data_IF_364736686010
#
_entry.id   IF_364736686010
#
_cell.length_a   1.000
_cell.length_b   1.000
_cell.length_c   1.000
_cell.angle_alpha   90.00
_cell.angle_beta   90.00
_cell.angle_gamma   90.00
#
_symmetry.space_group_name_H-M   'P 1'
#
loop_
_entity.id
_entity.type
_entity.pdbx_description
1 polymer ?
2 non-polymer ?
3 non-polymer ?
4 non-polymer ?
5 non-polymer ?
6 water ?
#
# COMPACT_ATOMS: atom_id res chain seq x y z
N UNK A 4 1.15 -1.28 9.30
CA UNK A 4 1.39 0.13 9.72
C UNK A 4 1.96 0.26 11.12
N UNK A 5 1.99 1.48 11.67
CA UNK A 5 1.51 2.67 10.97
C UNK A 5 2.52 3.20 9.96
N UNK A 6 2.02 3.77 8.87
CA UNK A 6 2.83 4.47 7.90
C UNK A 6 2.82 5.95 8.27
N UNK A 7 3.97 6.62 8.10
CA UNK A 7 4.12 8.03 8.44
C UNK A 7 3.38 8.86 7.39
N UNK A 8 2.98 10.09 7.73
CA UNK A 8 2.35 10.94 6.72
C UNK A 8 3.18 11.02 5.44
N UNK A 9 2.50 10.95 4.30
CA UNK A 9 3.15 10.93 3.00
C UNK A 9 2.16 11.21 1.89
N UNK A 10 2.71 11.35 0.67
CA UNK A 10 1.88 11.41 -0.53
C UNK A 10 2.15 10.17 -1.36
N UNK A 11 1.08 9.44 -1.64
CA UNK A 11 1.11 8.25 -2.46
C UNK A 11 -0.13 8.25 -3.34
N UNK A 12 -0.15 7.39 -4.35
CA UNK A 12 -1.39 7.10 -5.05
C UNK A 12 -1.78 5.70 -4.67
N UNK A 13 -2.75 5.54 -3.75
CA UNK A 13 -3.06 4.19 -3.28
C UNK A 13 -3.65 3.27 -4.35
N UNK A 14 -3.45 1.96 -4.19
CA UNK A 14 -4.02 0.99 -5.10
C UNK A 14 -5.53 0.89 -4.89
N UNK A 15 -6.25 0.49 -5.93
CA UNK A 15 -7.64 0.14 -5.78
C UNK A 15 -7.78 -1.14 -4.93
N UNK A 16 -8.93 -1.27 -4.27
CA UNK A 16 -9.30 -2.44 -3.46
C UNK A 16 -8.56 -2.50 -2.12
N UNK A 17 -8.03 -1.35 -1.69
CA UNK A 17 -7.40 -1.23 -0.39
C UNK A 17 -8.06 -0.15 0.45
N UNK A 18 -8.29 -0.44 1.71
CA UNK A 18 -8.72 0.55 2.66
C UNK A 18 -7.49 1.23 3.23
N UNK A 19 -7.53 2.57 3.27
CA UNK A 19 -6.55 3.35 4.02
C UNK A 19 -7.22 3.76 5.31
N UNK A 20 -6.67 3.33 6.44
CA UNK A 20 -7.24 3.63 7.73
C UNK A 20 -6.38 4.74 8.34
N UNK A 21 -6.97 5.91 8.51
CA UNK A 21 -6.27 7.10 8.97
C UNK A 21 -6.47 7.28 10.47
N UNK A 22 -5.42 7.68 11.16
CA UNK A 22 -5.45 7.80 12.61
C UNK A 22 -5.00 9.20 13.04
N UNK A 23 -5.81 10.21 12.76
CA UNK A 23 -5.54 11.61 13.14
C UNK A 23 -5.77 11.88 14.62
N UNK A 24 -5.16 12.95 15.12
CA UNK A 24 -5.32 13.35 16.52
C UNK A 24 -5.79 14.79 16.69
N UNK A 25 -5.61 15.62 15.67
CA UNK A 25 -5.93 17.05 15.76
C UNK A 25 -7.03 17.36 14.75
N UNK A 26 -7.94 18.24 15.13
CA UNK A 26 -8.94 18.78 14.21
C UNK A 26 -8.30 19.49 13.00
N UNK A 27 -9.00 19.43 11.87
CA UNK A 27 -8.55 20.05 10.63
C UNK A 27 -8.50 19.08 9.48
N UNK A 28 -7.74 19.42 8.44
CA UNK A 28 -7.62 18.56 7.26
C UNK A 28 -6.69 17.38 7.55
N UNK A 29 -7.23 16.18 7.53
CA UNK A 29 -6.46 14.99 7.90
C UNK A 29 -5.86 14.30 6.69
N UNK A 30 -6.52 14.48 5.54
CA UNK A 30 -6.13 13.86 4.28
C UNK A 30 -6.69 14.70 3.14
N UNK A 31 -5.96 14.76 2.04
CA UNK A 31 -6.49 15.32 0.80
C UNK A 31 -5.97 14.50 -0.38
N UNK A 32 -6.69 14.57 -1.48
CA UNK A 32 -6.31 13.82 -2.68
C UNK A 32 -6.95 14.38 -3.92
N UNK A 33 -6.32 14.15 -5.07
CA UNK A 33 -6.81 14.66 -6.34
C UNK A 33 -6.45 13.72 -7.50
N UNK A 34 -7.21 13.84 -8.58
CA UNK A 34 -6.83 13.20 -9.84
C UNK A 34 -6.33 14.24 -10.83
N UNK A 35 -6.19 15.47 -10.34
CA UNK A 35 -5.75 16.61 -11.11
C UNK A 35 -6.58 16.99 -12.33
N UNK A 36 -7.77 16.42 -12.43
CA UNK A 36 -8.65 16.65 -13.56
C UNK A 36 -9.96 17.25 -13.11
N UNK A 37 -10.76 16.48 -12.36
CA UNK A 37 -12.11 16.89 -12.00
C UNK A 37 -12.44 16.75 -10.51
N UNK A 38 -11.51 16.31 -9.67
CA UNK A 38 -11.79 16.15 -8.23
C UNK A 38 -10.61 16.51 -7.33
N UNK A 39 -10.89 17.41 -6.39
CA UNK A 39 -10.00 17.70 -5.28
C UNK A 39 -10.82 17.42 -4.03
N UNK A 40 -10.33 16.49 -3.23
CA UNK A 40 -11.11 15.90 -2.16
C UNK A 40 -10.35 15.96 -0.85
N UNK A 41 -11.08 16.05 0.26
CA UNK A 41 -10.45 16.00 1.55
C UNK A 41 -11.42 15.52 2.61
N UNK A 42 -10.87 15.18 3.75
CA UNK A 42 -11.68 14.90 4.91
C UNK A 42 -11.21 15.82 6.04
N UNK A 43 -12.16 16.47 6.68
CA UNK A 43 -11.89 17.36 7.80
C UNK A 43 -12.40 16.74 9.08
N UNK A 44 -11.64 16.95 10.14
CA UNK A 44 -11.99 16.48 11.48
C UNK A 44 -12.35 17.68 12.34
N UNK A 45 -13.45 17.56 13.07
CA UNK A 45 -13.93 18.62 13.95
C UNK A 45 -14.08 18.04 15.35
N UNK A 46 -13.57 18.75 16.34
CA UNK A 46 -13.62 18.30 17.72
C UNK A 46 -15.07 18.35 18.24
N UNK A 47 -15.36 17.70 19.38
CA UNK A 47 -16.70 17.76 19.96
C UNK A 47 -17.17 19.18 20.25
N UNK A 48 -18.48 19.38 20.19
CA UNK A 48 -19.11 20.63 20.62
C UNK A 48 -18.59 21.89 19.92
N UNK A 49 -18.77 21.93 18.61
CA UNK A 49 -18.47 23.11 17.81
C UNK A 49 -19.76 23.62 17.19
N UNK A 50 -20.26 24.74 17.70
CA UNK A 50 -21.46 25.31 17.11
C UNK A 50 -21.12 25.96 15.75
N UNK A 51 -22.12 26.07 14.88
CA UNK A 51 -21.91 26.62 13.54
C UNK A 51 -20.89 27.77 13.52
N UNK A 52 -19.87 27.62 12.69
CA UNK A 52 -18.73 28.56 12.62
C UNK A 52 -18.07 28.50 11.24
N UNK A 53 -17.60 29.64 10.76
CA UNK A 53 -16.73 29.70 9.58
C UNK A 53 -15.30 29.41 10.00
N UNK A 54 -14.76 28.27 9.59
CA UNK A 54 -13.37 27.94 9.84
C UNK A 54 -12.51 27.97 8.58
N UNK A 55 -11.25 28.36 8.74
CA UNK A 55 -10.30 28.41 7.63
C UNK A 55 -9.45 27.14 7.62
N UNK A 56 -9.35 26.54 6.44
CA UNK A 56 -8.62 25.29 6.22
C UNK A 56 -7.66 25.47 5.05
N UNK A 57 -6.44 24.98 5.21
CA UNK A 57 -5.49 24.85 4.11
C UNK A 57 -5.92 23.61 3.35
N UNK A 58 -6.49 23.81 2.17
CA UNK A 58 -6.78 22.72 1.27
C UNK A 58 -5.99 22.94 0.00
N UNK A 59 -5.14 21.99 -0.33
CA UNK A 59 -4.28 22.10 -1.52
C UNK A 59 -3.59 23.43 -1.64
N UNK A 60 -3.03 23.88 -0.52
CA UNK A 60 -2.24 25.09 -0.47
C UNK A 60 -3.00 26.40 -0.40
N UNK A 61 -4.33 26.35 -0.48
CA UNK A 61 -5.16 27.54 -0.47
C UNK A 61 -5.91 27.67 0.84
N UNK A 62 -6.14 28.90 1.28
CA UNK A 62 -6.93 29.16 2.47
C UNK A 62 -8.42 29.21 2.11
N UNK A 63 -9.16 28.22 2.62
CA UNK A 63 -10.58 28.06 2.28
C UNK A 63 -11.45 28.22 3.52
N UNK A 64 -12.48 29.05 3.41
CA UNK A 64 -13.41 29.23 4.51
C UNK A 64 -14.60 28.30 4.30
N UNK A 65 -14.86 27.44 5.28
CA UNK A 65 -16.00 26.55 5.24
C UNK A 65 -16.86 26.78 6.47
N UNK A 66 -18.19 26.79 6.28
CA UNK A 66 -19.14 26.82 7.39
C UNK A 66 -19.29 25.40 7.93
N UNK A 67 -18.85 25.16 9.17
CA UNK A 67 -18.88 23.81 9.75
C UNK A 67 -19.54 23.80 11.13
N UNK A 68 -19.90 22.60 11.59
CA UNK A 68 -20.40 22.41 12.95
C UNK A 68 -20.24 20.96 13.36
N UNK A 69 -20.24 20.75 14.67
CA UNK A 69 -20.33 19.43 15.26
C UNK A 69 -21.20 19.56 16.50
N UNK A 70 -22.44 19.10 16.38
CA UNK A 70 -23.41 19.24 17.46
C UNK A 70 -23.23 18.16 18.54
N UNK A 71 -22.41 17.16 18.25
CA UNK A 71 -22.13 16.12 19.24
C UNK A 71 -21.41 16.68 20.45
N UNK A 72 -21.84 16.28 21.64
CA UNK A 72 -21.17 16.76 22.85
C UNK A 72 -20.03 15.87 23.30
N UNK A 73 -19.97 14.66 22.74
CA UNK A 73 -19.02 13.66 23.17
C UNK A 73 -18.14 13.10 22.06
N UNK A 74 -18.58 13.23 20.81
CA UNK A 74 -17.89 12.57 19.70
C UNK A 74 -17.31 13.59 18.73
N UNK A 75 -16.19 13.19 18.12
CA UNK A 75 -15.57 13.96 17.06
C UNK A 75 -16.31 13.71 15.78
N UNK A 76 -16.09 14.57 14.78
CA UNK A 76 -16.85 14.52 13.55
C UNK A 76 -15.98 14.66 12.31
N UNK A 77 -16.05 13.66 11.43
CA UNK A 77 -15.41 13.71 10.11
C UNK A 77 -16.39 14.18 9.05
N UNK A 78 -15.95 15.08 8.19
CA UNK A 78 -16.76 15.54 7.05
C UNK A 78 -15.92 15.48 5.79
N UNK A 79 -16.48 14.92 4.72
CA UNK A 79 -15.81 14.87 3.44
C UNK A 79 -16.16 16.14 2.68
N UNK A 80 -15.18 16.68 1.94
CA UNK A 80 -15.42 17.83 1.10
C UNK A 80 -14.89 17.56 -0.29
N UNK A 81 -15.49 18.21 -1.29
CA UNK A 81 -15.13 18.01 -2.68
C UNK A 81 -15.35 19.28 -3.48
N UNK A 82 -14.47 19.52 -4.44
CA UNK A 82 -14.63 20.61 -5.42
C UNK A 82 -14.23 19.99 -6.75
N UNK A 83 -14.74 20.54 -7.84
CA UNK A 83 -14.56 19.90 -9.14
C UNK A 83 -13.63 20.67 -10.07
N UNK A 84 -13.14 21.82 -9.59
CA UNK A 84 -12.23 22.66 -10.36
C UNK A 84 -11.27 23.31 -9.37
N UNK A 85 -10.08 23.72 -9.83
CA UNK A 85 -9.13 24.35 -8.92
C UNK A 85 -9.71 25.54 -8.15
N UNK A 86 -10.56 26.34 -8.79
CA UNK A 86 -11.23 27.47 -8.11
C UNK A 86 -12.67 27.20 -7.68
N UNK A 87 -13.12 25.95 -7.79
CA UNK A 87 -14.49 25.60 -7.43
C UNK A 87 -14.76 25.73 -5.93
N UNK A 88 -16.03 25.85 -5.60
CA UNK A 88 -16.48 25.84 -4.21
C UNK A 88 -16.48 24.41 -3.68
N UNK A 89 -16.19 24.26 -2.39
CA UNK A 89 -16.31 22.96 -1.75
C UNK A 89 -17.74 22.65 -1.26
N UNK A 90 -18.16 21.40 -1.44
CA UNK A 90 -19.39 20.88 -0.85
C UNK A 90 -19.02 19.83 0.19
N UNK A 91 -19.82 19.74 1.24
CA UNK A 91 -19.62 18.82 2.35
C UNK A 91 -20.53 17.60 2.23
N UNK A 92 -20.02 16.42 2.60
CA UNK A 92 -20.73 15.16 2.44
C UNK A 92 -20.43 14.18 3.57
N UNK A 93 -21.37 13.28 3.82
CA UNK A 93 -21.10 12.05 4.57
C UNK A 93 -20.47 12.16 5.93
N UNK A 94 -21.17 12.79 6.89
CA UNK A 94 -20.63 12.93 8.25
C UNK A 94 -20.41 11.58 8.93
N UNK A 95 -19.30 11.46 9.64
CA UNK A 95 -19.07 10.34 10.53
C UNK A 95 -18.81 10.86 11.95
N UNK A 96 -19.70 10.55 12.88
CA UNK A 96 -19.47 10.84 14.30
C UNK A 96 -18.70 9.68 14.92
N UNK A 97 -17.59 10.02 15.58
CA UNK A 97 -16.55 9.06 15.96
C UNK A 97 -16.01 9.24 17.36
N UNK A 98 -15.99 8.14 18.10
CA UNK A 98 -15.21 8.06 19.33
C UNK A 98 -13.74 7.64 19.10
N UNK A 99 -13.47 6.65 18.23
CA UNK A 99 -12.05 6.27 18.07
C UNK A 99 -11.18 7.23 17.25
N UNK A 100 -11.80 8.21 16.57
CA UNK A 100 -11.08 9.17 15.73
C UNK A 100 -10.29 8.47 14.62
N UNK A 101 -10.86 7.40 14.08
CA UNK A 101 -10.30 6.73 12.91
C UNK A 101 -11.24 6.90 11.72
N UNK A 102 -10.64 7.02 10.53
CA UNK A 102 -11.38 7.23 9.30
C UNK A 102 -10.75 6.38 8.21
N UNK A 103 -11.59 5.78 7.37
CA UNK A 103 -11.11 4.88 6.33
C UNK A 103 -11.68 5.24 4.97
N UNK A 104 -10.85 5.08 3.96
CA UNK A 104 -11.26 5.31 2.58
C UNK A 104 -10.70 4.23 1.67
N UNK A 105 -11.50 3.86 0.67
CA UNK A 105 -11.05 2.90 -0.35
C UNK A 105 -11.57 3.27 -1.73
N UNK A 106 -10.67 3.16 -2.71
CA UNK A 106 -11.02 3.31 -4.11
C UNK A 106 -11.27 1.92 -4.68
N UNK A 107 -12.46 1.71 -5.25
CA UNK A 107 -12.82 0.41 -5.79
C UNK A 107 -13.99 0.57 -6.77
N UNK A 108 -13.89 -0.10 -7.91
CA UNK A 108 -14.94 -0.08 -8.95
C UNK A 108 -15.27 1.33 -9.47
N UNK A 109 -14.30 2.24 -9.43
CA UNK A 109 -14.56 3.64 -9.77
C UNK A 109 -15.17 4.49 -8.66
N UNK A 110 -15.49 3.87 -7.53
CA UNK A 110 -16.14 4.54 -6.41
C UNK A 110 -15.16 4.78 -5.29
N UNK A 111 -15.48 5.74 -4.41
CA UNK A 111 -14.76 5.86 -3.15
C UNK A 111 -15.69 5.41 -2.03
N UNK A 112 -15.24 4.43 -1.27
CA UNK A 112 -15.98 3.94 -0.14
C UNK A 112 -15.46 4.58 1.13
N UNK A 113 -16.37 4.91 2.04
CA UNK A 113 -16.04 5.47 3.35
C UNK A 113 -17.02 4.92 4.40
N UNK A 114 -16.81 5.27 5.67
CA UNK A 114 -17.77 4.93 6.74
C UNK A 114 -18.57 6.17 7.10
N UNK A 115 -19.81 5.94 7.51
CA UNK A 115 -20.79 6.98 7.70
C UNK A 115 -21.63 6.67 8.92
N UNK A 116 -22.17 7.73 9.53
CA UNK A 116 -23.09 7.58 10.63
C UNK A 116 -22.45 7.87 11.97
N UNK A 117 -22.71 7.02 12.95
CA UNK A 117 -22.25 7.25 14.34
C UNK A 117 -21.65 5.97 14.93
N UNK A 118 -20.38 6.02 15.35
CA UNK A 118 -19.77 4.86 15.99
C UNK A 118 -20.51 4.68 17.32
N UNK A 119 -20.69 3.45 17.79
CA UNK A 119 -20.09 2.23 17.23
C UNK A 119 -20.91 1.52 16.12
N UNK A 120 -21.84 2.21 15.49
CA UNK A 120 -22.74 1.65 14.48
C UNK A 120 -22.57 2.29 13.09
N UNK A 121 -21.36 2.72 12.78
CA UNK A 121 -21.03 3.29 11.47
C UNK A 121 -21.04 2.19 10.43
N UNK A 122 -21.53 2.51 9.23
CA UNK A 122 -21.62 1.56 8.13
C UNK A 122 -20.97 2.15 6.87
N UNK A 123 -20.57 1.27 5.95
CA UNK A 123 -19.95 1.73 4.70
C UNK A 123 -20.97 2.39 3.78
N UNK A 124 -20.48 3.35 3.01
CA UNK A 124 -21.27 3.96 1.95
C UNK A 124 -20.28 4.33 0.88
N UNK A 125 -20.73 4.97 -0.19
CA UNK A 125 -19.78 5.35 -1.22
C UNK A 125 -20.23 6.52 -2.03
N UNK A 126 -19.24 7.13 -2.67
CA UNK A 126 -19.46 8.19 -3.65
C UNK A 126 -19.24 7.63 -5.04
N UNK A 127 -19.99 8.14 -6.01
CA UNK A 127 -19.97 7.63 -7.37
C UNK A 127 -20.26 8.68 -8.45
N UNK A 128 -20.00 9.95 -8.20
CA UNK A 128 -20.33 10.96 -9.22
C UNK A 128 -19.34 11.00 -10.38
N UNK A 129 -18.18 10.37 -10.22
CA UNK A 129 -17.23 10.22 -11.32
C UNK A 129 -16.39 9.00 -10.99
N UNK A 130 -15.46 8.65 -11.86
CA UNK A 130 -14.56 7.54 -11.60
C UNK A 130 -13.36 8.04 -10.80
N UNK A 131 -13.23 7.60 -9.56
CA UNK A 131 -12.19 8.09 -8.65
C UNK A 131 -10.92 7.23 -8.57
N UNK A 132 -10.81 6.23 -9.44
CA UNK A 132 -9.72 5.23 -9.32
C UNK A 132 -8.30 5.82 -9.27
N UNK A 133 -8.06 6.93 -9.96
CA UNK A 133 -6.75 7.54 -10.02
C UNK A 133 -6.51 8.64 -8.98
N UNK A 134 -7.47 8.90 -8.08
CA UNK A 134 -7.27 9.93 -7.05
C UNK A 134 -6.13 9.52 -6.13
N UNK A 135 -5.17 10.42 -5.95
CA UNK A 135 -4.05 10.15 -5.05
C UNK A 135 -4.39 10.49 -3.59
N UNK A 136 -3.40 10.44 -2.71
CA UNK A 136 -3.62 10.77 -1.31
C UNK A 136 -2.40 11.40 -0.66
N UNK A 137 -2.62 12.55 -0.05
CA UNK A 137 -1.67 13.15 0.88
C UNK A 137 -2.27 13.03 2.28
N UNK A 138 -1.67 12.20 3.11
CA UNK A 138 -2.13 12.01 4.46
C UNK A 138 -1.31 12.88 5.37
N UNK A 139 -2.00 13.55 6.28
CA UNK A 139 -1.34 14.37 7.27
C UNK A 139 -1.26 13.64 8.60
N UNK A 140 -1.72 12.40 8.64
CA UNK A 140 -1.60 11.58 9.84
C UNK A 140 -1.04 10.22 9.52
N UNK A 141 -0.70 9.48 10.56
CA UNK A 141 -0.28 8.10 10.43
C UNK A 141 -1.44 7.26 9.90
N UNK A 142 -1.12 6.24 9.13
CA UNK A 142 -2.16 5.39 8.54
C UNK A 142 -1.75 3.93 8.35
N UNK A 143 -2.78 3.11 8.13
CA UNK A 143 -2.61 1.67 7.95
C UNK A 143 -3.27 1.29 6.66
N UNK A 144 -2.85 0.16 6.12
CA UNK A 144 -3.46 -0.41 4.92
C UNK A 144 -4.20 -1.69 5.30
N UNK A 145 -5.42 -1.84 4.79
CA UNK A 145 -6.23 -3.03 5.00
C UNK A 145 -6.81 -3.42 3.65
N UNK A 146 -6.51 -4.64 3.18
CA UNK A 146 -7.07 -5.02 1.89
C UNK A 146 -8.58 -5.24 1.96
N UNK A 147 -9.27 -5.02 0.85
CA UNK A 147 -10.71 -5.26 0.80
C UNK A 147 -11.14 -6.58 1.43
N UNK A 148 -10.38 -7.64 1.21
CA UNK A 148 -10.76 -8.97 1.70
C UNK A 148 -10.73 -9.09 3.23
N UNK A 149 -10.12 -8.11 3.92
CA UNK A 149 -10.22 -8.03 5.38
C UNK A 149 -10.97 -6.76 5.82
N UNK A 150 -12.00 -6.38 5.06
CA UNK A 150 -12.77 -5.17 5.36
C UNK A 150 -13.50 -5.26 6.69
N UNK A 151 -13.92 -6.47 7.07
CA UNK A 151 -14.57 -6.64 8.37
C UNK A 151 -13.69 -6.09 9.49
N UNK A 152 -12.38 -6.30 9.40
CA UNK A 152 -11.46 -5.72 10.40
C UNK A 152 -11.47 -4.19 10.37
N UNK A 153 -11.53 -3.62 9.18
CA UNK A 153 -11.59 -2.18 9.02
C UNK A 153 -12.80 -1.61 9.76
N UNK A 154 -13.96 -2.19 9.50
CA UNK A 154 -15.22 -1.78 10.16
C UNK A 154 -15.09 -1.89 11.68
N UNK A 155 -14.40 -2.94 12.11
CA UNK A 155 -14.12 -3.15 13.53
C UNK A 155 -13.31 -1.98 14.13
N UNK A 156 -12.25 -1.57 13.45
CA UNK A 156 -11.39 -0.50 13.97
C UNK A 156 -12.10 0.85 13.93
N UNK A 157 -12.84 1.11 12.86
CA UNK A 157 -13.61 2.35 12.75
C UNK A 157 -14.57 2.52 13.93
N UNK A 158 -15.27 1.45 14.27
CA UNK A 158 -16.29 1.52 15.30
C UNK A 158 -15.77 1.35 16.71
N UNK A 159 -14.66 0.63 16.87
CA UNK A 159 -14.17 0.30 18.21
C UNK A 159 -12.71 0.68 18.49
N UNK A 160 -12.02 1.21 17.49
CA UNK A 160 -10.63 1.57 17.68
C UNK A 160 -9.73 0.37 17.51
N UNK A 161 -8.43 0.61 17.61
CA UNK A 161 -7.42 -0.43 17.36
C UNK A 161 -7.28 -1.31 18.59
N UNK B 2 -0.31 4.08 -9.78
CA UNK B 2 -1.09 3.62 -8.59
C UNK B 2 -0.32 2.57 -7.79
N UNK B 3 -0.60 2.50 -6.49
CA UNK B 3 -0.15 1.39 -5.65
C UNK B 3 0.94 1.67 -4.63
N UNK B 4 1.43 2.91 -4.57
CA UNK B 4 2.50 3.28 -3.62
C UNK B 4 3.17 4.59 -4.01
N UNK B 5 4.47 4.74 -3.75
CA UNK B 5 5.31 3.74 -3.08
C UNK B 5 5.14 3.78 -1.57
N UNK B 6 5.09 2.60 -0.96
CA UNK B 6 5.00 2.47 0.49
C UNK B 6 6.35 2.13 1.10
N UNK B 7 6.58 2.58 2.33
CA UNK B 7 7.85 2.37 3.04
C UNK B 7 8.05 0.88 3.43
N UNK B 8 9.33 0.47 3.61
CA UNK B 8 9.62 -0.89 4.08
C UNK B 8 8.77 -1.29 5.28
N UNK B 9 8.23 -2.50 5.26
CA UNK B 9 7.40 -2.96 6.38
C UNK B 9 7.35 -4.48 6.46
N UNK B 10 6.70 -4.96 7.50
CA UNK B 10 6.37 -6.37 7.62
C UNK B 10 4.87 -6.50 7.69
N UNK B 11 4.32 -7.33 6.80
CA UNK B 11 2.90 -7.56 6.76
C UNK B 11 2.68 -8.92 6.13
N UNK B 12 1.52 -9.51 6.33
CA UNK B 12 1.15 -10.72 5.58
C UNK B 12 0.25 -10.31 4.42
N UNK B 13 0.84 -10.17 3.22
CA UNK B 13 0.04 -9.59 2.15
C UNK B 13 -1.13 -10.48 1.72
N UNK B 14 -2.23 -9.86 1.28
CA UNK B 14 -3.32 -10.63 0.71
C UNK B 14 -2.86 -11.36 -0.55
N UNK B 15 -3.56 -12.43 -0.90
CA UNK B 15 -3.38 -13.10 -2.19
C UNK B 15 -3.99 -12.22 -3.29
N UNK B 16 -3.52 -12.42 -4.53
CA UNK B 16 -4.05 -11.77 -5.75
C UNK B 16 -3.57 -10.33 -5.95
N UNK B 17 -2.50 -9.95 -5.27
CA UNK B 17 -1.85 -8.67 -5.50
C UNK B 17 -0.39 -8.88 -5.77
N UNK B 18 0.10 -8.19 -6.78
CA UNK B 18 1.52 -8.12 -7.03
C UNK B 18 2.12 -7.12 -6.06
N UNK B 19 3.21 -7.53 -5.43
CA UNK B 19 4.02 -6.63 -4.65
C UNK B 19 5.26 -6.32 -5.49
N UNK B 20 5.42 -5.04 -5.83
CA UNK B 20 6.48 -4.58 -6.70
C UNK B 20 7.52 -3.85 -5.87
N UNK B 21 8.69 -4.46 -5.77
CA UNK B 21 9.75 -4.03 -4.90
C UNK B 21 10.72 -3.16 -5.70
N UNK B 22 11.22 -2.09 -5.06
CA UNK B 22 12.09 -1.15 -5.73
C UNK B 22 13.38 -0.94 -4.91
N UNK B 23 14.22 -1.98 -4.81
CA UNK B 23 15.48 -1.90 -4.09
C UNK B 23 16.51 -1.03 -4.81
N UNK B 24 17.47 -0.50 -4.08
CA UNK B 24 18.55 0.24 -4.72
C UNK B 24 19.91 -0.36 -4.43
N UNK B 25 20.00 -1.22 -3.41
CA UNK B 25 21.29 -1.76 -2.99
C UNK B 25 21.28 -3.27 -3.09
N UNK B 26 22.42 -3.84 -3.49
CA UNK B 26 22.57 -5.30 -3.52
C UNK B 26 22.39 -5.91 -2.12
N UNK B 27 21.96 -7.17 -2.09
CA UNK B 27 21.71 -7.90 -0.84
C UNK B 27 20.31 -8.47 -0.76
N UNK B 28 19.87 -8.71 0.47
CA UNK B 28 18.53 -9.24 0.70
C UNK B 28 17.53 -8.08 0.62
N UNK B 29 16.64 -8.14 -0.38
CA UNK B 29 15.64 -7.07 -0.59
C UNK B 29 14.29 -7.33 0.10
N UNK B 30 14.00 -8.61 0.33
CA UNK B 30 12.76 -9.06 0.93
C UNK B 30 12.98 -10.47 1.49
N UNK B 31 12.31 -10.77 2.61
CA UNK B 31 12.24 -12.13 3.14
C UNK B 31 10.80 -12.39 3.63
N UNK B 32 10.38 -13.65 3.65
CA UNK B 32 9.02 -13.99 4.06
C UNK B 32 8.92 -15.44 4.50
N UNK B 33 8.04 -15.71 5.46
CA UNK B 33 7.83 -17.07 5.94
C UNK B 33 6.37 -17.35 6.23
N UNK B 34 6.00 -18.63 6.20
CA UNK B 34 4.71 -19.08 6.74
C UNK B 34 4.88 -19.69 8.12
N UNK B 35 6.12 -19.69 8.64
CA UNK B 35 6.45 -20.25 9.94
C UNK B 35 6.13 -21.72 10.09
N UNK B 36 6.06 -22.43 8.97
CA UNK B 36 5.66 -23.82 8.96
C UNK B 36 6.64 -24.63 8.10
N UNK B 37 6.60 -24.43 6.78
CA UNK B 37 7.48 -25.19 5.89
C UNK B 37 8.29 -24.35 4.90
N UNK B 38 8.23 -23.02 4.96
CA UNK B 38 9.02 -22.19 4.02
C UNK B 38 9.55 -20.91 4.63
N UNK B 39 10.85 -20.68 4.44
CA UNK B 39 11.49 -19.39 4.73
C UNK B 39 12.11 -18.95 3.40
N UNK B 40 11.66 -17.81 2.89
CA UNK B 40 11.95 -17.38 1.53
C UNK B 40 12.57 -16.00 1.48
N UNK B 41 13.38 -15.73 0.46
CA UNK B 41 13.90 -14.40 0.22
C UNK B 41 14.30 -14.22 -1.24
N UNK B 42 14.51 -12.97 -1.60
CA UNK B 42 15.11 -12.63 -2.89
C UNK B 42 16.35 -11.80 -2.62
N UNK B 43 17.45 -12.17 -3.30
CA UNK B 43 18.70 -11.43 -3.22
C UNK B 43 18.93 -10.73 -4.54
N UNK B 44 19.60 -9.59 -4.47
CA UNK B 44 19.92 -8.78 -5.62
C UNK B 44 21.44 -8.70 -5.69
N UNK B 45 21.95 -8.87 -6.90
CA UNK B 45 23.38 -8.83 -7.17
C UNK B 45 23.64 -7.77 -8.23
N UNK B 46 24.61 -6.91 -7.93
CA UNK B 46 25.01 -5.86 -8.87
C UNK B 46 25.75 -6.45 -10.06
N UNK B 47 25.91 -5.66 -11.14
CA UNK B 47 26.61 -6.18 -12.31
C UNK B 47 28.08 -6.50 -12.05
N UNK B 48 28.62 -7.37 -12.90
CA UNK B 48 30.05 -7.65 -12.96
C UNK B 48 30.56 -8.29 -11.68
N UNK B 49 29.81 -9.28 -11.17
CA UNK B 49 30.22 -10.05 -10.00
C UNK B 49 30.57 -11.46 -10.47
N UNK B 50 31.86 -11.77 -10.52
CA UNK B 50 32.29 -13.10 -10.90
C UNK B 50 31.96 -14.11 -9.79
N UNK B 51 31.86 -15.38 -10.14
CA UNK B 51 31.50 -16.42 -9.17
C UNK B 51 32.26 -16.20 -7.87
N UNK B 52 31.53 -16.10 -6.77
CA UNK B 52 32.14 -15.84 -5.45
C UNK B 52 31.17 -16.25 -4.36
N UNK B 53 31.67 -16.44 -3.14
CA UNK B 53 30.82 -16.70 -1.97
C UNK B 53 30.53 -15.39 -1.23
N UNK B 54 29.26 -15.01 -1.14
CA UNK B 54 28.90 -13.81 -0.38
C UNK B 54 28.14 -14.21 0.86
N UNK B 55 28.29 -13.41 1.91
CA UNK B 55 27.52 -13.67 3.12
C UNK B 55 26.29 -12.78 3.12
N UNK B 56 25.15 -13.41 3.39
CA UNK B 56 23.88 -12.71 3.45
C UNK B 56 23.27 -12.97 4.80
N UNK B 57 22.67 -11.93 5.35
CA UNK B 57 21.98 -12.05 6.61
C UNK B 57 20.51 -12.27 6.30
N UNK B 58 20.07 -13.50 6.57
CA UNK B 58 18.73 -13.95 6.22
C UNK B 58 18.07 -14.49 7.49
N UNK B 59 16.94 -13.91 7.85
CA UNK B 59 16.22 -14.22 9.10
C UNK B 59 17.14 -14.21 10.33
N UNK B 60 17.98 -13.18 10.40
CA UNK B 60 18.82 -12.97 11.57
C UNK B 60 20.05 -13.85 11.66
N UNK B 61 20.31 -14.62 10.60
CA UNK B 61 21.48 -15.51 10.57
C UNK B 61 22.35 -15.26 9.34
N UNK B 62 23.66 -15.44 9.52
CA UNK B 62 24.61 -15.29 8.42
C UNK B 62 24.62 -16.55 7.58
N UNK B 63 24.45 -16.38 6.28
CA UNK B 63 24.42 -17.47 5.34
C UNK B 63 25.35 -17.17 4.18
N UNK B 64 26.24 -18.11 3.89
CA UNK B 64 27.13 -18.02 2.74
C UNK B 64 26.47 -18.70 1.55
N UNK B 65 26.34 -17.96 0.45
CA UNK B 65 25.77 -18.48 -0.79
C UNK B 65 26.74 -18.25 -1.92
N UNK B 66 26.86 -19.24 -2.80
CA UNK B 66 27.71 -19.11 -3.98
C UNK B 66 26.89 -18.47 -5.09
N UNK B 67 27.26 -17.24 -5.45
CA UNK B 67 26.51 -16.44 -6.41
C UNK B 67 27.40 -15.96 -7.55
N UNK B 68 26.77 -15.47 -8.61
CA UNK B 68 27.47 -14.81 -9.69
C UNK B 68 26.49 -13.94 -10.50
N UNK B 69 26.96 -12.77 -10.96
CA UNK B 69 26.29 -11.98 -11.98
C UNK B 69 27.32 -11.47 -12.97
N UNK B 70 27.47 -12.23 -14.06
CA UNK B 70 28.46 -11.93 -15.08
C UNK B 70 27.98 -10.86 -16.05
N UNK B 71 26.73 -10.42 -15.93
CA UNK B 71 26.24 -9.33 -16.75
C UNK B 71 27.09 -8.08 -16.52
N UNK B 72 27.39 -7.38 -17.61
CA UNK B 72 28.13 -6.14 -17.55
C UNK B 72 27.19 -4.94 -17.38
N UNK B 73 25.90 -5.15 -17.65
CA UNK B 73 24.95 -4.04 -17.73
C UNK B 73 23.71 -4.16 -16.86
N UNK B 74 23.42 -5.36 -16.37
CA UNK B 74 22.18 -5.58 -15.64
C UNK B 74 22.41 -6.17 -14.27
N UNK B 75 21.49 -5.84 -13.37
CA UNK B 75 21.46 -6.40 -12.03
C UNK B 75 20.77 -7.75 -12.11
N UNK B 76 20.98 -8.59 -11.09
CA UNK B 76 20.46 -9.95 -11.12
C UNK B 76 19.78 -10.28 -9.81
N UNK B 77 18.52 -10.69 -9.92
CA UNK B 77 17.72 -11.10 -8.76
C UNK B 77 17.71 -12.62 -8.68
N UNK B 78 17.98 -13.20 -7.51
CA UNK B 78 17.84 -14.65 -7.32
C UNK B 78 16.92 -14.94 -6.12
N UNK B 79 15.97 -15.86 -6.30
CA UNK B 79 15.10 -16.30 -5.21
C UNK B 79 15.81 -17.38 -4.42
N UNK B 80 15.64 -17.38 -3.10
CA UNK B 80 16.16 -18.46 -2.24
C UNK B 80 15.04 -19.00 -1.34
N UNK B 81 15.21 -20.25 -0.90
CA UNK B 81 14.20 -20.93 -0.10
C UNK B 81 14.81 -22.04 0.75
N UNK B 82 14.32 -22.19 1.98
CA UNK B 82 14.66 -23.34 2.83
C UNK B 82 13.38 -23.80 3.49
N UNK B 83 13.38 -25.04 3.96
CA UNK B 83 12.13 -25.70 4.38
C UNK B 83 12.05 -25.93 5.89
N UNK B 84 13.15 -25.65 6.59
CA UNK B 84 13.23 -25.75 8.05
C UNK B 84 14.13 -24.62 8.54
N UNK B 85 14.04 -24.26 9.83
CA UNK B 85 14.87 -23.16 10.36
C UNK B 85 16.40 -23.29 10.18
N UNK B 86 16.91 -24.51 10.09
CA UNK B 86 18.35 -24.73 9.90
C UNK B 86 18.70 -25.36 8.55
N UNK B 87 17.71 -25.48 7.66
CA UNK B 87 17.90 -26.12 6.38
C UNK B 87 18.74 -25.29 5.44
N UNK B 88 19.27 -25.95 4.40
CA UNK B 88 20.05 -25.28 3.38
C UNK B 88 19.14 -24.47 2.47
N UNK B 89 19.63 -23.33 1.98
CA UNK B 89 18.90 -22.60 0.96
C UNK B 89 19.15 -23.17 -0.44
N UNK B 90 18.08 -23.20 -1.23
CA UNK B 90 18.16 -23.53 -2.66
C UNK B 90 17.88 -22.23 -3.41
N UNK B 91 18.57 -22.01 -4.52
CA UNK B 91 18.39 -20.83 -5.37
C UNK B 91 17.50 -21.16 -6.56
N UNK B 92 16.81 -20.14 -7.07
CA UNK B 92 15.87 -20.32 -8.18
C UNK B 92 15.69 -19.07 -9.01
N UNK B 93 15.22 -19.29 -10.23
CA UNK B 93 14.48 -18.28 -10.97
C UNK B 93 15.12 -16.93 -11.11
N UNK B 94 16.30 -16.87 -11.76
CA UNK B 94 16.98 -15.58 -11.92
C UNK B 94 16.23 -14.61 -12.84
N UNK B 95 16.24 -13.33 -12.46
CA UNK B 95 15.76 -12.24 -13.32
C UNK B 95 16.90 -11.24 -13.51
N UNK B 96 17.33 -11.07 -14.77
CA UNK B 96 18.28 -10.01 -15.11
C UNK B 96 17.48 -8.75 -15.39
N UNK B 97 17.90 -7.64 -14.79
CA UNK B 97 17.09 -6.43 -14.72
C UNK B 97 17.88 -5.16 -14.92
N UNK B 98 17.37 -4.31 -15.79
CA UNK B 98 17.81 -2.92 -15.86
C UNK B 98 17.00 -1.97 -14.93
N UNK B 99 15.64 -2.06 -14.92
CA UNK B 99 14.93 -1.18 -13.99
C UNK B 99 15.18 -1.42 -12.48
N UNK B 100 15.74 -2.59 -12.12
CA UNK B 100 15.94 -2.98 -10.70
C UNK B 100 14.62 -3.05 -9.95
N UNK B 101 13.60 -3.58 -10.62
CA UNK B 101 12.32 -3.84 -10.02
C UNK B 101 12.03 -5.34 -9.99
N UNK B 102 11.36 -5.76 -8.94
CA UNK B 102 11.08 -7.18 -8.71
C UNK B 102 9.70 -7.33 -8.11
N UNK B 103 8.90 -8.22 -8.67
CA UNK B 103 7.52 -8.40 -8.25
C UNK B 103 7.23 -9.83 -7.83
N UNK B 104 6.35 -9.95 -6.84
CA UNK B 104 5.94 -11.25 -6.33
C UNK B 104 4.44 -11.21 -6.04
N UNK B 105 3.73 -12.31 -6.31
CA UNK B 105 2.32 -12.41 -5.98
C UNK B 105 1.98 -13.80 -5.47
N UNK B 106 1.19 -13.85 -4.39
CA UNK B 106 0.62 -15.08 -3.89
C UNK B 106 -0.75 -15.28 -4.53
N UNK B 107 -0.93 -16.40 -5.21
CA UNK B 107 -2.22 -16.67 -5.89
C UNK B 107 -2.40 -18.15 -6.17
N UNK B 108 -3.60 -18.66 -5.87
CA UNK B 108 -3.96 -20.08 -6.08
C UNK B 108 -2.98 -21.04 -5.42
N UNK B 109 -2.44 -20.65 -4.27
CA UNK B 109 -1.47 -21.47 -3.55
C UNK B 109 -0.05 -21.40 -4.10
N UNK B 110 0.15 -20.63 -5.17
CA UNK B 110 1.44 -20.49 -5.82
C UNK B 110 2.04 -19.14 -5.51
N UNK B 111 3.34 -19.00 -5.75
CA UNK B 111 3.98 -17.69 -5.76
C UNK B 111 4.42 -17.39 -7.18
N UNK B 112 3.92 -16.29 -7.74
CA UNK B 112 4.29 -15.88 -9.08
C UNK B 112 5.37 -14.83 -9.02
N UNK B 113 6.31 -14.91 -9.95
CA UNK B 113 7.40 -13.96 -10.04
C UNK B 113 7.73 -13.76 -11.53
N UNK B 114 8.61 -12.80 -11.81
CA UNK B 114 9.13 -12.56 -13.15
C UNK B 114 10.51 -13.15 -13.29
N UNK B 115 10.78 -13.73 -14.46
CA UNK B 115 11.99 -14.46 -14.71
C UNK B 115 12.52 -14.09 -16.09
N UNK B 116 13.81 -14.33 -16.31
CA UNK B 116 14.45 -14.02 -17.59
C UNK B 116 15.26 -12.75 -17.58
N UNK B 117 15.14 -11.97 -18.65
CA UNK B 117 15.98 -10.81 -18.87
C UNK B 117 15.14 -9.64 -19.41
N UNK B 118 15.07 -8.54 -18.65
CA UNK B 118 14.34 -7.36 -19.11
C UNK B 118 15.01 -6.90 -20.42
N UNK B 119 14.25 -6.40 -21.40
CA UNK B 119 12.83 -6.07 -21.26
C UNK B 119 11.88 -7.17 -21.73
N UNK B 120 12.36 -8.42 -21.71
CA UNK B 120 11.59 -9.57 -22.17
C UNK B 120 11.32 -10.58 -21.06
N UNK B 121 11.23 -10.09 -19.83
CA UNK B 121 10.96 -10.94 -18.66
C UNK B 121 9.49 -11.36 -18.67
N UNK B 122 9.23 -12.59 -18.23
CA UNK B 122 7.88 -13.14 -18.27
C UNK B 122 7.59 -13.78 -16.94
N UNK B 123 6.30 -13.99 -16.67
CA UNK B 123 5.87 -14.55 -15.39
C UNK B 123 6.11 -16.05 -15.34
N UNK B 124 6.43 -16.51 -14.13
CA UNK B 124 6.58 -17.93 -13.83
C UNK B 124 6.06 -18.11 -12.42
N UNK B 125 6.18 -19.31 -11.88
CA UNK B 125 5.64 -19.54 -10.55
C UNK B 125 6.28 -20.72 -9.86
N UNK B 126 6.14 -20.71 -8.55
CA UNK B 126 6.57 -21.79 -7.68
C UNK B 126 5.32 -22.45 -7.13
N UNK B 127 5.39 -23.77 -6.94
CA UNK B 127 4.19 -24.53 -6.59
C UNK B 127 4.45 -25.82 -5.79
N UNK B 128 5.56 -25.87 -5.04
CA UNK B 128 5.91 -27.08 -4.29
C UNK B 128 5.15 -27.23 -2.98
N UNK B 129 4.58 -26.13 -2.48
CA UNK B 129 3.67 -26.19 -1.34
C UNK B 129 2.64 -25.08 -1.54
N UNK B 130 1.66 -24.99 -0.65
CA UNK B 130 0.75 -23.85 -0.64
C UNK B 130 1.37 -22.64 0.09
N UNK B 131 1.63 -21.57 -0.66
CA UNK B 131 2.28 -20.38 -0.12
C UNK B 131 1.33 -19.26 0.31
N UNK B 132 0.02 -19.50 0.36
CA UNK B 132 -0.92 -18.39 0.53
C UNK B 132 -0.68 -17.57 1.81
N UNK B 133 -0.15 -18.20 2.86
CA UNK B 133 0.00 -17.52 4.13
C UNK B 133 1.42 -17.05 4.41
N UNK B 134 2.28 -17.06 3.39
CA UNK B 134 3.64 -16.55 3.54
C UNK B 134 3.59 -15.02 3.72
N UNK B 135 4.25 -14.53 4.76
CA UNK B 135 4.29 -13.10 5.03
C UNK B 135 5.42 -12.42 4.26
N UNK B 136 5.60 -11.13 4.51
CA UNK B 136 6.63 -10.37 3.84
C UNK B 136 7.25 -9.36 4.78
N UNK B 137 8.58 -9.35 4.79
CA UNK B 137 9.35 -8.24 5.33
C UNK B 137 10.11 -7.66 4.16
N UNK B 138 9.66 -6.51 3.69
CA UNK B 138 10.37 -5.79 2.63
C UNK B 138 11.42 -4.86 3.24
N UNK B 139 12.61 -4.84 2.65
CA UNK B 139 13.64 -3.88 3.06
C UNK B 139 13.72 -2.67 2.13
N UNK B 140 12.81 -2.61 1.17
CA UNK B 140 12.77 -1.49 0.23
C UNK B 140 11.34 -1.01 0.06
N UNK B 141 11.20 0.14 -0.62
CA UNK B 141 9.90 0.65 -1.00
C UNK B 141 9.20 -0.32 -1.92
N UNK B 142 7.87 -0.29 -1.87
CA UNK B 142 7.10 -1.19 -2.72
C UNK B 142 5.75 -0.62 -3.12
N UNK B 143 5.17 -1.26 -4.12
CA UNK B 143 3.86 -0.92 -4.64
C UNK B 143 3.01 -2.16 -4.61
N UNK B 144 1.71 -1.94 -4.50
CA UNK B 144 0.74 -3.01 -4.56
C UNK B 144 -0.07 -2.87 -5.84
N UNK B 145 -0.09 -3.92 -6.64
CA UNK B 145 -0.79 -3.90 -7.92
C UNK B 145 -1.76 -5.08 -8.00
N UNK B 146 -3.08 -4.81 -7.99
CA UNK B 146 -4.07 -5.89 -8.08
C UNK B 146 -3.84 -6.77 -9.29
N UNK B 147 -4.19 -8.03 -9.14
CA UNK B 147 -4.04 -9.01 -10.20
C UNK B 147 -4.67 -8.53 -11.55
N UNK B 148 -5.86 -7.96 -11.49
CA UNK B 148 -6.54 -7.45 -12.71
C UNK B 148 -5.76 -6.35 -13.49
N UNK B 149 -4.79 -5.76 -12.83
CA UNK B 149 -3.98 -4.74 -13.39
C UNK B 149 -2.54 -5.20 -13.63
N UNK B 150 -2.37 -6.51 -13.71
CA UNK B 150 -1.01 -7.07 -13.82
C UNK B 150 -0.27 -6.72 -15.11
N UNK B 151 -0.99 -6.31 -16.15
CA UNK B 151 -0.34 -5.73 -17.35
C UNK B 151 0.62 -4.59 -16.98
N UNK B 152 0.24 -3.80 -15.97
CA UNK B 152 1.04 -2.69 -15.51
C UNK B 152 2.30 -3.19 -14.82
N UNK B 153 2.16 -4.22 -13.99
CA UNK B 153 3.32 -4.84 -13.36
C UNK B 153 4.38 -5.28 -14.39
N UNK B 154 3.95 -5.94 -15.46
CA UNK B 154 4.84 -6.40 -16.52
C UNK B 154 5.59 -5.22 -17.16
N UNK B 155 4.83 -4.15 -17.43
CA UNK B 155 5.41 -2.93 -17.98
C UNK B 155 6.52 -2.37 -17.06
N UNK B 156 6.24 -2.28 -15.77
CA UNK B 156 7.22 -1.73 -14.83
C UNK B 156 8.44 -2.64 -14.70
N UNK B 157 8.21 -3.92 -14.61
CA UNK B 157 9.31 -4.83 -14.54
C UNK B 157 10.28 -4.68 -15.76
N UNK B 158 9.76 -4.65 -16.97
CA UNK B 158 10.53 -4.58 -18.17
C UNK B 158 11.06 -3.22 -18.69
N UNK B 159 10.35 -2.19 -18.31
CA UNK B 159 10.62 -0.84 -18.73
C UNK B 159 10.74 0.23 -17.61
N UNK B 160 10.54 -0.14 -16.35
CA UNK B 160 10.63 0.80 -15.24
C UNK B 160 9.40 1.69 -15.04
N UNK B 161 9.51 2.65 -14.15
CA UNK B 161 8.37 3.48 -13.74
C UNK B 161 8.24 4.71 -14.63
#
# INVERSE_FOLDING_TARGET
LLGGPYQPTTVNPPTSYWILLAPTIEGVIVQGTNNTDRWLATILIEPNVQATDRIYNLFGQQVTLSVENTSQTQWKFIDVSKTTPTGNYTQHGPLFSTPKLYAVMKFSGRIYTYNGTTPNATTGYYSTTNYDTVNMTSFCDFYLIPRNQEEKCAEYINHGL
LLGGPYQPTTVNPPTSYWILLAPTIEGVIVQGTNNTDRWLATILIEPNVQATDRIYNLFGQQVTLSVENTSQTQWKFIDVSKTTPTGNYTQHGPLFSTPKLYAVMKFSGRIYTYNGTTPNATTGYYSTTNYDTVNMTSFCDFYLIPRNQEEKCAEYINHGL
#
